data_IF_385571145614
#
_entry.id   IF_385571145614
#
_cell.length_a   1.000
_cell.length_b   1.000
_cell.length_c   1.000
_cell.angle_alpha   90.00
_cell.angle_beta   90.00
_cell.angle_gamma   90.00
#
_symmetry.space_group_name_H-M   'P 1'
#
loop_
_entity.id
_entity.type
_entity.pdbx_description
1 polymer ?
#
# COMPACT_ATOMS: atom_id res chain seq x y z
N UNK A 1 -33.84 55.05 -15.30
CA UNK A 1 -32.92 53.88 -15.43
C UNK A 1 -33.41 52.44 -14.53
N UNK A 2 -32.78 51.72 -15.29
CA UNK A 2 -33.39 50.63 -14.88
C UNK A 2 -32.05 49.81 -14.29
N UNK A 3 -31.80 48.19 -13.88
CA UNK A 3 -30.94 48.11 -12.84
C UNK A 3 -30.95 46.53 -13.31
N UNK A 4 -29.37 45.98 -13.09
CA UNK A 4 -29.01 44.60 -13.84
C UNK A 4 -29.63 43.41 -11.95
N UNK A 5 -30.10 42.17 -12.31
CA UNK A 5 -31.11 41.89 -11.80
C UNK A 5 -30.12 41.28 -10.61
N UNK A 6 -28.67 40.97 -10.89
CA UNK A 6 -27.50 40.01 -9.87
C UNK A 6 -27.06 40.80 -8.76
N UNK A 7 -26.47 42.60 -9.40
CA UNK A 7 -25.57 43.62 -8.73
C UNK A 7 -26.37 45.11 -8.35
N UNK A 8 -27.30 44.88 -9.33
CA UNK A 8 -28.36 46.16 -8.89
C UNK A 8 -27.82 47.47 -9.65
N UNK A 9 -26.66 47.09 -10.76
CA UNK A 9 -25.81 48.37 -11.02
C UNK A 9 -27.16 48.80 -12.32
N UNK A 10 -26.14 50.03 -12.11
CA UNK A 10 -27.57 51.00 -13.41
C UNK A 10 -27.23 50.37 -14.73
N UNK A 11 -28.57 50.27 -15.37
CA UNK A 11 -28.66 50.33 -16.84
C UNK A 11 -29.37 51.27 -17.30
N UNK A 12 -28.32 52.86 -18.33
CA UNK A 12 -29.16 53.46 -18.67
C UNK A 12 -29.57 53.44 -19.72
N UNK A 13 -30.70 54.27 -20.20
CA UNK A 13 -31.46 54.03 -21.51
C UNK A 13 -31.24 55.27 -22.21
N UNK A 14 -31.19 55.60 -23.20
CA UNK A 14 -30.92 56.63 -24.63
C UNK A 14 -31.24 58.04 -24.02
N UNK A 15 -32.60 57.82 -22.91
CA UNK A 15 -33.09 59.08 -22.47
C UNK A 15 -32.31 59.62 -21.12
N UNK A 16 -31.87 58.65 -20.24
CA UNK A 16 -31.29 58.55 -19.25
C UNK A 16 -30.44 59.96 -18.89
N UNK A 17 -30.18 60.95 -17.72
CA UNK A 17 -29.40 61.26 -17.32
C UNK A 17 -28.11 61.14 -16.75
N UNK A 18 -26.78 60.69 -16.94
CA UNK A 18 -25.89 59.92 -16.34
C UNK A 18 -25.57 60.87 -15.31
N UNK A 19 -25.10 60.90 -14.17
CA UNK A 19 -24.84 61.41 -12.75
C UNK A 19 -23.66 60.24 -12.45
N UNK A 20 -22.44 61.16 -12.35
CA UNK A 20 -21.42 61.01 -11.70
C UNK A 20 -21.29 60.23 -10.25
N UNK A 21 -22.25 60.03 -9.72
CA UNK A 21 -22.77 59.17 -8.45
C UNK A 21 -23.32 57.94 -8.63
N UNK A 22 -24.22 57.88 -9.81
CA UNK A 22 -24.65 56.43 -10.32
C UNK A 22 -23.37 55.48 -10.86
N UNK A 23 -22.22 56.34 -11.34
CA UNK A 23 -20.72 55.66 -11.78
C UNK A 23 -19.95 54.82 -10.29
N UNK A 24 -19.63 55.67 -9.87
CA UNK A 24 -19.20 55.55 -8.29
C UNK A 24 -20.03 54.47 -7.78
N UNK A 25 -21.36 54.88 -7.73
CA UNK A 25 -22.20 53.82 -6.52
C UNK A 25 -21.98 52.23 -7.44
N UNK A 26 -22.20 52.18 -8.66
CA UNK A 26 -21.64 51.05 -9.64
C UNK A 26 -20.40 50.31 -9.32
N UNK A 27 -19.67 51.15 -9.69
CA UNK A 27 -18.07 50.80 -9.71
C UNK A 27 -17.78 50.28 -8.07
N UNK A 28 -18.28 50.55 -6.99
CA UNK A 28 -18.29 50.43 -5.55
C UNK A 28 -18.69 48.92 -5.17
N UNK A 29 -20.01 49.16 -5.59
CA UNK A 29 -20.69 47.65 -5.78
C UNK A 29 -19.87 46.42 -6.32
N UNK A 30 -19.17 46.91 -7.88
CA UNK A 30 -18.87 45.89 -8.66
C UNK A 30 -17.36 45.27 -7.66
N UNK A 31 -16.82 46.38 -6.95
CA UNK A 31 -15.50 46.28 -6.05
C UNK A 31 -15.55 45.77 -4.99
N UNK A 32 -16.85 45.66 -4.52
CA UNK A 32 -17.70 45.08 -3.38
C UNK A 32 -17.61 43.53 -3.41
N UNK A 33 -18.60 43.55 -4.49
CA UNK A 33 -18.87 41.99 -5.34
C UNK A 33 -17.75 41.20 -5.28
N UNK A 34 -16.54 41.61 -6.45
CA UNK A 34 -15.29 41.48 -6.58
C UNK A 34 -14.35 40.56 -5.77
N UNK A 35 -14.39 41.33 -4.46
CA UNK A 35 -13.58 40.97 -3.08
C UNK A 35 -14.28 39.97 -2.26
N UNK A 36 -15.27 40.42 -2.32
CA UNK A 36 -16.68 38.79 -1.80
C UNK A 36 -16.18 37.92 -2.25
N UNK A 37 -16.38 37.68 -3.92
CA UNK A 37 -16.12 36.78 -4.31
C UNK A 37 -14.55 35.66 -4.53
N UNK A 38 -13.07 36.63 -4.38
CA UNK A 38 -12.18 36.65 -3.90
C UNK A 38 -12.34 36.05 -3.17
N UNK A 39 -12.49 36.40 -1.75
CA UNK A 39 -12.84 35.90 -0.41
C UNK A 39 -13.32 34.70 -0.30
N UNK A 40 -14.38 34.67 -0.85
CA UNK A 40 -15.40 33.15 -0.25
C UNK A 40 -14.84 32.19 -1.33
N UNK A 41 -14.02 32.43 -2.59
CA UNK A 41 -13.00 31.55 -3.19
C UNK A 41 -11.75 31.38 -2.38
N UNK A 42 -11.17 31.71 -1.49
CA UNK A 42 -10.37 31.88 -0.74
C UNK A 42 -10.48 30.69 0.36
N UNK A 43 -11.09 31.51 1.08
CA UNK A 43 -11.76 30.60 2.30
C UNK A 43 -12.30 29.00 1.23
N UNK A 44 -13.09 28.99 0.57
CA UNK A 44 -13.29 27.96 -0.17
C UNK A 44 -12.12 26.70 -0.28
N UNK A 45 -11.36 27.28 -0.98
CA UNK A 45 -10.21 26.17 -1.86
C UNK A 45 -9.60 25.93 0.17
N UNK A 46 -9.14 27.11 1.20
CA UNK A 46 -8.80 26.69 2.34
C UNK A 46 -9.45 25.69 2.89
N UNK A 47 -10.65 25.51 3.13
CA UNK A 47 -11.46 24.21 3.63
C UNK A 47 -11.47 23.00 3.05
N UNK A 48 -11.71 22.65 1.89
CA UNK A 48 -11.18 22.13 0.30
C UNK A 48 -10.06 21.23 1.09
N UNK A 49 -9.42 21.85 1.01
CA UNK A 49 -7.23 21.69 1.33
C UNK A 49 -7.27 21.18 2.39
N UNK A 50 -7.85 21.57 3.31
CA UNK A 50 -7.55 20.78 4.91
C UNK A 50 -8.00 19.65 4.91
N UNK A 51 -9.83 19.36 4.27
CA UNK A 51 -10.48 18.38 4.20
C UNK A 51 -9.91 17.21 3.65
N UNK A 52 -9.02 17.70 2.82
CA UNK A 52 -8.47 16.55 1.68
C UNK A 52 -7.55 15.62 2.61
N UNK A 53 -6.41 16.90 3.27
CA UNK A 53 -5.48 16.73 3.66
C UNK A 53 -6.07 15.37 5.22
N UNK A 54 -7.11 15.87 5.60
CA UNK A 54 -7.57 15.16 6.82
C UNK A 54 -7.79 13.54 6.17
N UNK A 55 -8.58 13.68 4.90
CA UNK A 55 -8.79 12.03 4.33
C UNK A 55 -7.79 11.64 4.23
N UNK A 56 -6.62 12.34 3.38
CA UNK A 56 -5.82 11.77 3.16
C UNK A 56 -4.61 10.76 4.13
N UNK A 57 -4.76 11.13 5.82
CA UNK A 57 -4.37 11.39 6.79
C UNK A 57 -4.92 10.03 6.95
N UNK A 58 -6.27 10.26 7.32
CA UNK A 58 -7.10 8.93 7.90
C UNK A 58 -7.08 7.57 6.89
N UNK A 59 -6.87 8.06 5.47
CA UNK A 59 -6.60 6.90 4.42
C UNK A 59 -5.12 6.46 4.69
N UNK A 60 -3.88 7.03 4.94
CA UNK A 60 -2.80 6.43 5.34
C UNK A 60 -2.82 5.88 6.37
N UNK A 61 -3.94 6.67 7.67
CA UNK A 61 -3.17 5.37 9.10
C UNK A 61 -4.02 4.59 8.69
N UNK A 62 -5.56 4.14 7.94
CA UNK A 62 -6.38 2.96 7.33
C UNK A 62 -5.54 1.66 6.58
N UNK A 63 -4.54 2.73 5.43
CA UNK A 63 -3.92 1.82 4.70
C UNK A 63 -2.65 0.90 5.68
N UNK A 64 -2.20 1.96 6.21
CA UNK A 64 -0.84 1.36 7.80
C UNK A 64 -1.14 0.62 8.84
N UNK A 65 -2.95 0.30 9.42
CA UNK A 65 -3.15 -0.57 9.97
C UNK A 65 -2.51 -1.84 9.66
N UNK A 66 -2.37 -2.57 10.89
CA UNK A 66 -2.26 -3.93 10.99
C UNK A 66 -3.56 -4.82 9.69
N UNK A 67 -3.20 -5.29 8.50
CA UNK A 67 -3.79 -5.88 7.66
C UNK A 67 -4.52 -5.07 6.47
N UNK A 68 -4.28 -3.94 6.95
CA UNK A 68 -4.86 -2.82 5.56
C UNK A 68 -4.34 -2.67 4.57
N UNK A 69 -2.86 -2.37 4.83
CA UNK A 69 -1.86 -2.49 3.54
C UNK A 69 -1.57 -3.87 3.12
N UNK A 70 -1.36 -4.66 1.48
CA UNK A 70 -1.36 -5.50 1.26
C UNK A 70 0.25 -5.02 0.38
N UNK A 71 1.42 -5.64 1.08
CA UNK A 71 2.53 -6.03 0.74
C UNK A 71 2.96 -7.01 -0.17
N UNK A 72 3.59 -6.92 -1.33
CA UNK A 72 4.06 -8.36 -2.80
C UNK A 72 5.27 -8.16 -2.52
N UNK A 73 6.20 -9.45 -2.56
CA UNK A 73 7.65 -9.28 -2.72
C UNK A 73 7.91 -10.60 -3.65
N UNK A 74 8.46 -10.40 -4.87
CA UNK A 74 9.21 -11.85 -5.26
C UNK A 74 10.58 -12.11 -4.93
N UNK A 75 11.50 -12.75 -5.23
CA UNK A 75 12.30 -13.39 -5.63
C UNK A 75 13.43 -14.78 -5.12
N UNK A 76 14.36 -14.82 -5.50
CA UNK A 76 14.90 -16.16 -5.64
C UNK A 76 16.06 -16.06 -4.47
N UNK A 77 16.64 -17.42 -4.33
CA UNK A 77 17.70 -17.92 -3.81
C UNK A 77 18.26 -19.07 -4.27
N UNK A 78 19.29 -19.40 -4.12
CA UNK A 78 20.51 -20.59 -4.81
C UNK A 78 20.92 -21.86 -3.63
N UNK A 79 19.65 -22.94 -3.72
CA UNK A 79 20.39 -23.99 -2.76
C UNK A 79 21.59 -24.30 -2.32
N UNK A 80 22.31 -24.49 -0.93
CA UNK A 80 23.49 -24.41 -0.89
C UNK A 80 24.12 -25.74 -0.56
N UNK A 81 22.38 -26.83 -0.36
CA UNK A 81 22.80 -28.34 -0.14
C UNK A 81 22.74 -28.52 1.20
N UNK A 82 23.07 -27.79 2.23
CA UNK A 82 22.73 -27.94 3.40
C UNK A 82 21.46 -28.56 4.06
N UNK A 83 21.44 -28.76 5.25
CA UNK A 83 19.73 -29.53 6.05
C UNK A 83 20.12 -29.31 7.39
N UNK A 84 18.72 -29.07 7.83
CA UNK A 84 18.44 -29.52 9.45
C UNK A 84 18.49 -28.01 9.76
N UNK A 85 18.60 -28.43 11.53
CA UNK A 85 18.35 -26.97 12.57
C UNK A 85 19.13 -26.08 12.35
N UNK A 86 20.23 -26.65 12.08
CA UNK A 86 21.47 -26.05 12.21
C UNK A 86 21.86 -25.16 10.94
N UNK A 87 21.26 -25.01 9.93
CA UNK A 87 21.36 -24.70 8.50
C UNK A 87 19.98 -24.63 7.95
N UNK A 88 19.05 -23.70 8.53
CA UNK A 88 17.98 -23.14 7.98
C UNK A 88 17.80 -22.07 7.28
N UNK A 89 16.93 -22.64 5.72
CA UNK A 89 16.76 -21.38 5.21
C UNK A 89 16.14 -20.23 5.90
N UNK A 90 16.59 -18.91 5.68
CA UNK A 90 15.71 -17.58 6.11
C UNK A 90 15.83 -16.92 4.78
N UNK A 91 14.77 -16.42 4.95
CA UNK A 91 14.30 -14.83 4.04
C UNK A 91 13.78 -13.83 4.57
N UNK A 92 14.28 -12.87 4.36
CA UNK A 92 14.33 -11.81 5.08
C UNK A 92 13.53 -10.92 4.39
N UNK A 93 12.69 -9.76 4.80
CA UNK A 93 11.80 -8.76 4.20
C UNK A 93 11.70 -7.66 4.78
N UNK A 94 11.74 -6.30 4.61
CA UNK A 94 11.07 -5.33 4.95
C UNK A 94 10.20 -4.87 5.44
N UNK A 95 9.10 -5.79 5.41
CA UNK A 95 7.46 -5.97 5.97
C UNK A 95 7.24 -7.33 7.07
N UNK A 96 6.06 -7.25 7.12
CA UNK A 96 5.68 -8.04 7.82
C UNK A 96 5.10 -9.11 7.62
N UNK A 97 5.75 -10.68 6.90
CA UNK A 97 5.21 -11.27 6.04
C UNK A 97 4.60 -12.53 6.72
N UNK A 98 3.03 -12.97 6.23
CA UNK A 98 1.87 -13.43 6.44
C UNK A 98 2.15 -14.91 5.58
N UNK A 99 2.08 -14.72 4.38
CA UNK A 99 2.14 -15.40 3.83
C UNK A 99 3.39 -15.93 2.76
N UNK A 100 4.26 -17.30 2.65
CA UNK A 100 5.53 -17.21 1.98
C UNK A 100 4.82 -18.37 0.91
N UNK A 101 4.90 -18.12 -0.40
CA UNK A 101 5.33 -19.53 -1.53
C UNK A 101 6.81 -19.53 -2.14
N UNK A 102 7.28 -20.93 -1.45
CA UNK A 102 8.52 -20.86 -2.28
C UNK A 102 8.50 -22.26 -2.99
N UNK A 103 9.04 -21.87 -4.68
CA UNK A 103 9.20 -23.11 -5.51
C UNK A 103 10.61 -22.95 -5.97
N UNK A 104 10.86 -24.69 -6.68
CA UNK A 104 12.31 -24.25 -7.56
C UNK A 104 11.77 -23.98 -9.04
N UNK A 105 12.76 -23.23 -9.59
CA UNK A 105 12.49 -22.56 -10.92
C UNK A 105 12.58 -23.24 -11.61
N UNK A 106 13.40 -24.43 -11.63
CA UNK A 106 13.28 -26.10 -12.66
C UNK A 106 13.46 -26.94 -11.78
N UNK A 107 11.87 -27.62 -11.84
CA UNK A 107 11.63 -29.15 -11.41
C UNK A 107 12.47 -29.73 -11.63
N UNK A 108 13.28 -30.74 -11.64
CA UNK A 108 14.15 -31.83 -11.93
C UNK A 108 13.13 -32.74 -10.83
N UNK A 109 12.98 -34.28 -11.64
CA UNK A 109 12.07 -34.97 -10.83
C UNK A 109 11.15 -34.82 -10.66
N UNK A 110 10.16 -35.68 -9.94
CA UNK A 110 9.00 -35.71 -9.16
C UNK A 110 8.63 -35.13 -7.78
N UNK A 111 9.93 -34.24 -7.69
CA UNK A 111 10.10 -34.29 -5.81
C UNK A 111 9.76 -33.02 -5.62
N UNK A 112 9.38 -31.90 -6.05
CA UNK A 112 9.54 -30.36 -5.62
C UNK A 112 8.80 -30.01 -5.92
N UNK A 113 7.53 -30.28 -5.01
CA UNK A 113 6.37 -29.49 -5.05
C UNK A 113 6.49 -27.76 -4.25
N UNK A 114 5.77 -26.56 -4.55
CA UNK A 114 5.92 -25.73 -3.83
C UNK A 114 5.39 -25.68 -2.21
N UNK A 115 6.05 -25.06 -1.46
CA UNK A 115 5.64 -25.04 -0.24
C UNK A 115 5.53 -23.94 0.44
N UNK A 116 4.37 -23.81 1.22
CA UNK A 116 3.55 -23.06 1.33
C UNK A 116 3.36 -22.75 2.80
N UNK A 117 4.11 -21.08 3.38
CA UNK A 117 4.28 -21.40 4.92
C UNK A 117 3.16 -20.28 5.29
N UNK A 118 2.09 -20.52 6.13
CA UNK A 118 1.50 -19.19 6.63
C UNK A 118 1.69 -19.01 7.84
N UNK A 119 2.33 -18.05 8.42
CA UNK A 119 2.32 -17.16 9.60
C UNK A 119 1.28 -17.85 10.99
N UNK A 120 1.82 -18.26 11.90
CA UNK A 120 0.54 -18.91 12.86
C UNK A 120 0.75 -20.15 12.93
N UNK A 121 1.42 -21.06 11.36
CA UNK A 121 1.73 -22.20 11.67
C UNK A 121 3.37 -22.40 11.67
N UNK A 122 3.58 -23.73 12.37
CA UNK A 122 4.96 -24.04 12.65
C UNK A 122 5.71 -24.86 11.84
N UNK A 123 4.90 -25.17 10.91
CA UNK A 123 4.94 -26.61 10.26
C UNK A 123 4.51 -26.19 8.26
N UNK A 124 4.89 -26.45 7.74
CA UNK A 124 4.89 -26.47 5.96
C UNK A 124 4.84 -27.98 5.75
N UNK A 125 4.24 -28.25 4.25
CA UNK A 125 4.29 -29.46 3.62
C UNK A 125 5.49 -29.26 2.53
N UNK A 126 6.46 -30.28 2.11
CA UNK A 126 6.71 -29.87 0.79
C UNK A 126 6.38 -31.63 0.55
N UNK A 127 5.65 -31.84 -0.17
CA UNK A 127 4.94 -33.20 -0.44
C UNK A 127 6.10 -33.51 -2.26
N UNK A 128 6.77 -34.47 -1.55
CA UNK A 128 6.89 -35.44 -2.87
C UNK A 128 6.27 -36.07 -3.37
N UNK A 129 6.07 -36.82 -4.57
CA UNK A 129 5.13 -37.47 -5.37
C UNK A 129 5.36 -38.96 -4.08
N UNK A 130 4.07 -39.91 -4.31
CA UNK A 130 4.98 -40.66 -3.17
C UNK A 130 4.04 -40.97 -1.78
N UNK A 131 3.70 -40.00 -1.49
CA UNK A 131 2.50 -40.20 -0.33
C UNK A 131 3.49 -39.90 1.16
N UNK A 132 4.69 -39.84 1.18
CA UNK A 132 5.26 -39.40 2.13
C UNK A 132 5.28 -37.64 2.78
N UNK A 133 4.73 -37.49 3.57
CA UNK A 133 5.01 -36.16 4.17
C UNK A 133 5.77 -35.55 4.40
N UNK A 134 6.76 -34.78 4.06
CA UNK A 134 8.16 -34.53 4.81
C UNK A 134 7.41 -32.48 5.22
N UNK A 135 7.47 -32.72 6.70
CA UNK A 135 7.41 -31.96 7.28
C UNK A 135 8.42 -31.15 7.13
N UNK A 136 7.83 -29.60 6.80
CA UNK A 136 9.29 -28.33 7.21
C UNK A 136 8.76 -27.65 8.58
N UNK A 137 9.80 -27.65 9.25
CA UNK A 137 9.89 -26.99 10.69
C UNK A 137 9.88 -25.22 10.37
N UNK A 138 8.60 -24.19 10.51
CA UNK A 138 8.97 -23.28 10.37
C UNK A 138 9.03 -22.23 11.53
N UNK A 139 9.66 -20.94 11.32
CA UNK A 139 9.73 -20.31 12.29
C UNK A 139 9.90 -19.04 11.56
N UNK A 140 8.86 -17.82 12.27
CA UNK A 140 8.66 -16.28 12.31
C UNK A 140 9.51 -15.16 12.92
N UNK A 141 9.87 -14.43 12.49
CA UNK A 141 10.18 -13.09 13.50
C UNK A 141 9.39 -12.23 12.37
N UNK A 142 9.24 -10.93 13.21
CA UNK A 142 8.58 -9.80 12.64
C UNK A 142 8.73 -9.15 11.24
N UNK A 143 10.04 -9.80 10.69
CA UNK A 143 10.49 -9.87 9.50
C UNK A 143 10.92 -10.59 8.74
N UNK A 144 10.54 -12.04 9.01
CA UNK A 144 11.62 -12.85 8.87
C UNK A 144 10.72 -14.32 8.32
N UNK A 145 11.20 -15.23 7.67
CA UNK A 145 10.51 -17.09 7.88
C UNK A 145 11.71 -17.50 7.68
N UNK A 146 12.34 -18.41 8.54
CA UNK A 146 13.36 -19.21 8.56
C UNK A 146 12.44 -20.90 8.75
N UNK A 147 13.21 -21.76 7.84
CA UNK A 147 12.90 -23.06 8.01
C UNK A 147 13.64 -24.30 7.53
N UNK A 148 13.49 -25.34 8.01
CA UNK A 148 14.49 -26.30 7.94
C UNK A 148 13.59 -28.14 7.64
N UNK A 149 14.18 -28.60 7.20
CA UNK A 149 13.86 -30.32 6.97
C UNK A 149 14.74 -31.36 8.17
N UNK A 150 13.97 -31.95 8.91
CA UNK A 150 14.31 -33.33 9.58
C UNK A 150 14.94 -34.08 8.87
N UNK A 151 15.19 -34.28 7.59
CA UNK A 151 15.38 -35.33 6.36
C UNK A 151 17.06 -34.39 6.05
N UNK A 152 17.68 -35.45 5.88
CA UNK A 152 19.02 -35.37 5.36
C UNK A 152 19.22 -35.09 4.12
N UNK A 153 17.95 -35.47 3.18
CA UNK A 153 17.83 -34.60 1.08
C UNK A 153 17.51 -33.22 1.42
N UNK A 154 18.44 -32.45 1.00
CA UNK A 154 18.25 -30.88 0.75
C UNK A 154 17.61 -30.70 0.04
N UNK A 155 16.67 -31.43 -0.87
CA UNK A 155 15.73 -30.99 -1.61
C UNK A 155 14.59 -30.73 -0.62
N UNK A 156 14.14 -31.58 -0.08
CA UNK A 156 12.74 -31.72 1.01
C UNK A 156 12.71 -29.94 1.66
N UNK A 157 13.91 -29.54 2.04
CA UNK A 157 14.43 -28.66 2.88
C UNK A 157 13.98 -27.51 1.41
N UNK A 158 13.78 -26.99 0.09
CA UNK A 158 13.93 -26.02 -0.83
C UNK A 158 15.28 -25.86 -1.17
N UNK A 159 16.86 -26.69 -0.77
CA UNK A 159 17.67 -26.09 -0.69
C UNK A 159 19.10 -27.12 -1.02
N UNK A 160 18.52 -27.70 -2.08
CA UNK A 160 19.12 -28.78 -2.87
C UNK A 160 20.68 -28.17 -3.77
N UNK A 161 21.91 -28.15 -3.64
CA UNK A 161 23.11 -27.09 -4.26
C UNK A 161 22.74 -26.97 -5.37
N UNK A 162 23.03 -25.91 -5.82
CA UNK A 162 22.48 -25.08 -6.82
C UNK A 162 21.91 -24.89 -7.77
N UNK A 163 20.27 -25.37 -7.00
CA UNK A 163 18.79 -25.30 -7.43
C UNK A 163 19.28 -24.41 -7.62
N UNK A 164 18.04 -23.30 -7.97
CA UNK A 164 17.25 -22.07 -7.75
C UNK A 164 15.97 -22.09 -7.42
N UNK A 165 15.60 -21.54 -6.20
CA UNK A 165 14.01 -21.25 -5.80
C UNK A 165 13.67 -19.90 -6.04
N UNK A 166 12.24 -19.76 -6.46
CA UNK A 166 11.67 -18.47 -6.39
C UNK A 166 11.21 -18.64 -5.54
N UNK A 167 10.30 -17.51 -4.84
CA UNK A 167 9.40 -16.98 -3.81
C UNK A 167 8.68 -16.13 -3.96
N UNK A 168 7.53 -16.00 -3.47
CA UNK A 168 6.52 -15.10 -3.60
C UNK A 168 5.97 -14.57 -2.17
N UNK A 169 5.87 -13.21 -1.74
CA UNK A 169 5.67 -12.88 0.01
C UNK A 169 4.21 -12.64 -0.34
N UNK A 170 3.85 -12.43 0.71
CA UNK A 170 2.34 -11.30 0.96
C UNK A 170 2.38 -10.92 2.41
N UNK A 171 2.50 -9.90 2.75
CA UNK A 171 2.36 -9.50 3.73
C UNK A 171 1.91 -7.77 4.06
N UNK A 172 2.36 -7.06 5.04
CA UNK A 172 1.84 -5.72 5.36
C UNK A 172 2.89 -5.47 6.67
N UNK A 173 2.99 -3.51 6.27
CA UNK A 173 3.67 -3.05 7.42
C UNK A 173 3.10 -3.44 8.79
N UNK A 174 3.58 -3.03 9.30
CA UNK A 174 3.08 -3.34 11.19
C UNK A 174 3.63 -1.60 11.05
N UNK A 175 2.18 -0.97 11.63
CA UNK A 175 2.59 0.05 12.36
C UNK A 175 3.19 -0.07 13.63
N UNK A 176 4.71 1.06 13.71
CA UNK A 176 5.21 1.23 14.86
C UNK A 176 4.17 1.77 15.95
N UNK A 177 3.98 1.19 17.08
CA UNK A 177 3.55 1.80 18.16
C UNK A 177 4.46 2.68 18.65
N UNK A 178 4.12 3.65 18.68
CA UNK A 178 5.11 5.02 19.04
C UNK A 178 5.12 4.76 20.59
N UNK A 179 6.64 4.12 21.30
CA UNK A 179 6.57 4.29 22.72
C UNK A 179 6.30 4.69 23.69
#
# INVERSE_FOLDING_TARGET
MKKTDNYSLPQWEKQDFIKMEDFNDAFGKTDAALKANADATATGLRAETAARSEADTALSKNLGAAGHNCRIAFGSYTGTGATGAANPNVLQFDFYPVLVLVAPVKPSGSTQNPSIFLRGRDKASSQPEGGNDYQLTAAWTDNALSWYSTDTYAGYQHNFKGNVYCYAVLGYDKVKEEA
#
